data_IF_531420188639
#
_entry.id   IF_531420188639
#
_cell.length_a   1.000
_cell.length_b   1.000
_cell.length_c   1.000
_cell.angle_alpha   90.00
_cell.angle_beta   90.00
_cell.angle_gamma   90.00
#
_symmetry.space_group_name_H-M   'P 1'
#
loop_
_entity.id
_entity.type
_entity.pdbx_description
1 polymer ?
#
# COMPACT_ATOMS: atom_id res chain seq x y z
N UNK A 1 7.74 -35.36 0.75
CA UNK A 1 9.27 -36.23 1.43
C UNK A 1 8.67 -38.05 1.47
N UNK A 2 9.35 -38.51 0.72
CA UNK A 2 9.43 -40.18 0.23
C UNK A 2 10.63 -40.92 1.48
N UNK A 3 10.04 -41.91 2.44
CA UNK A 3 11.18 -42.29 2.79
C UNK A 3 12.67 -42.48 2.44
N UNK A 4 12.84 -42.97 1.43
CA UNK A 4 13.68 -43.31 0.71
C UNK A 4 14.71 -42.33 0.35
N UNK A 5 14.36 -40.82 0.25
CA UNK A 5 14.89 -39.98 0.01
C UNK A 5 15.66 -38.87 1.25
N UNK A 6 15.03 -39.21 2.72
CA UNK A 6 14.94 -39.35 3.87
C UNK A 6 16.57 -40.16 4.15
N UNK A 7 16.68 -41.41 4.67
CA UNK A 7 17.50 -42.58 4.75
C UNK A 7 19.05 -41.81 3.75
N UNK A 8 18.70 -41.67 2.49
CA UNK A 8 20.00 -40.94 1.62
C UNK A 8 20.73 -40.11 1.82
N UNK A 9 19.93 -39.24 2.40
CA UNK A 9 20.21 -37.99 2.79
C UNK A 9 21.10 -37.98 4.42
N UNK A 10 20.81 -39.23 5.49
CA UNK A 10 21.34 -39.42 6.35
C UNK A 10 22.30 -40.29 6.36
N UNK A 11 22.41 -40.94 5.06
CA UNK A 11 23.85 -41.66 4.87
C UNK A 11 24.90 -40.78 4.66
N UNK A 12 24.89 -39.47 3.59
CA UNK A 12 25.28 -38.63 2.93
C UNK A 12 25.78 -37.54 4.17
N UNK A 13 25.77 -37.76 5.45
CA UNK A 13 25.98 -37.02 7.15
C UNK A 13 25.31 -35.96 7.10
N UNK A 14 24.13 -35.25 6.39
CA UNK A 14 23.41 -34.25 7.10
C UNK A 14 22.56 -34.69 7.86
N UNK A 15 23.05 -33.59 8.89
CA UNK A 15 22.89 -34.16 10.41
C UNK A 15 21.68 -32.75 10.94
N UNK A 16 21.55 -32.13 9.77
CA UNK A 16 20.43 -30.76 10.21
C UNK A 16 19.14 -31.10 9.65
N UNK A 17 18.41 -31.35 10.92
CA UNK A 17 16.80 -31.59 10.58
C UNK A 17 15.90 -30.22 10.14
N UNK A 18 16.55 -28.99 9.82
CA UNK A 18 15.84 -28.14 9.21
C UNK A 18 15.89 -28.22 7.59
N UNK A 19 14.73 -27.76 7.42
CA UNK A 19 14.18 -27.96 6.20
C UNK A 19 15.40 -26.50 5.05
N UNK A 20 16.02 -27.20 4.18
CA UNK A 20 17.08 -26.57 3.38
C UNK A 20 15.90 -25.16 2.87
N UNK A 21 16.51 -24.25 3.21
CA UNK A 21 15.69 -23.02 2.82
C UNK A 21 14.96 -23.02 1.49
N UNK A 22 14.04 -23.43 1.01
CA UNK A 22 13.23 -23.57 -0.47
C UNK A 22 13.37 -22.05 -0.90
N UNK A 23 14.12 -21.49 -1.95
CA UNK A 23 13.71 -20.49 -2.69
C UNK A 23 12.28 -20.75 -3.47
N UNK A 24 11.60 -19.98 -2.37
CA UNK A 24 10.08 -19.56 -2.84
C UNK A 24 10.26 -19.06 -4.32
N UNK A 25 11.04 -19.10 -5.10
CA UNK A 25 11.04 -17.98 -6.29
C UNK A 25 10.47 -16.86 -6.39
N UNK A 26 11.83 -15.93 -5.83
CA UNK A 26 11.72 -13.96 -6.45
C UNK A 26 11.71 -14.15 -8.09
N UNK A 27 10.65 -14.33 -8.66
CA UNK A 27 10.12 -13.84 -9.82
C UNK A 27 10.49 -12.24 -9.57
N UNK A 28 12.10 -11.81 -9.86
CA UNK A 28 12.09 -10.33 -9.16
C UNK A 28 12.24 -9.78 -9.94
N UNK A 29 11.95 -10.36 -11.78
CA UNK A 29 11.76 -9.47 -12.31
C UNK A 29 9.77 -8.68 -12.70
N UNK A 30 8.99 -10.06 -12.89
CA UNK A 30 7.78 -9.85 -12.62
C UNK A 30 7.45 -9.24 -11.20
N UNK A 31 7.87 -8.99 -10.49
CA UNK A 31 7.64 -8.50 -9.00
C UNK A 31 7.80 -7.03 -9.68
N UNK A 32 8.64 -6.78 -9.83
CA UNK A 32 9.06 -5.34 -9.95
C UNK A 32 8.39 -4.55 -10.92
N UNK A 33 7.66 -4.98 -12.04
CA UNK A 33 6.74 -4.42 -13.05
C UNK A 33 5.25 -4.16 -11.93
N UNK A 34 5.01 -5.34 -11.32
CA UNK A 34 3.61 -5.59 -10.16
C UNK A 34 3.80 -3.84 -9.54
N UNK A 35 5.04 -3.81 -8.59
CA UNK A 35 5.32 -2.84 -7.54
C UNK A 35 4.85 -2.03 -8.54
N UNK A 36 5.22 -1.41 -9.47
CA UNK A 36 5.40 -0.30 -10.15
C UNK A 36 4.11 0.05 -10.38
N UNK A 37 3.19 -1.00 -11.28
CA UNK A 37 1.97 -1.06 -11.23
C UNK A 37 1.13 -0.71 -10.24
N UNK A 38 1.36 -0.92 -8.84
CA UNK A 38 0.99 -0.81 -7.80
C UNK A 38 0.85 0.29 -7.32
N UNK A 39 2.04 1.26 -7.84
CA UNK A 39 2.73 2.22 -7.21
C UNK A 39 1.67 2.98 -8.03
N UNK A 40 1.55 2.89 -9.50
CA UNK A 40 0.76 3.73 -10.24
C UNK A 40 -0.63 3.95 -9.91
N UNK A 41 -1.62 3.04 -9.49
CA UNK A 41 -2.96 2.97 -8.87
C UNK A 41 -2.86 3.67 -8.05
N UNK A 42 -2.09 3.49 -6.62
CA UNK A 42 -2.02 4.17 -5.52
C UNK A 42 -2.04 5.54 -5.91
N UNK A 43 -1.19 5.90 -6.61
CA UNK A 43 -0.89 7.42 -6.60
C UNK A 43 -2.06 8.11 -7.96
N UNK A 44 -3.19 7.43 -8.70
CA UNK A 44 -4.06 7.81 -9.40
C UNK A 44 -5.25 7.92 -8.23
N UNK A 45 -5.18 6.82 -7.65
CA UNK A 45 -6.17 6.76 -6.11
C UNK A 45 -5.89 6.04 -5.17
N UNK A 46 -6.24 6.82 -4.29
CA UNK A 46 -5.73 6.32 -2.64
C UNK A 46 -7.15 5.33 -2.16
N UNK A 47 -7.52 5.22 -2.62
CA UNK A 47 -9.24 4.80 -2.58
C UNK A 47 -8.60 2.97 -2.92
N UNK A 48 -7.98 2.84 -3.50
CA UNK A 48 -7.87 1.55 -4.36
C UNK A 48 -7.70 0.58 -2.95
N UNK A 49 -8.93 -0.63 -3.38
CA UNK A 49 -8.69 -1.57 -2.02
C UNK A 49 -7.75 -3.06 -3.02
N UNK A 50 -7.17 -3.83 -1.94
CA UNK A 50 -6.93 -5.33 -2.00
C UNK A 50 -7.69 -6.17 -3.18
N UNK A 51 -8.65 -5.83 -3.07
CA UNK A 51 -9.86 -7.07 -4.40
C UNK A 51 -9.01 -6.19 -6.08
N UNK A 52 -9.40 -4.64 -6.10
CA UNK A 52 -8.93 -3.99 -7.20
C UNK A 52 -7.69 -4.21 -7.89
N UNK A 53 -7.15 -3.90 -6.73
CA UNK A 53 -5.24 -4.23 -6.86
C UNK A 53 -5.21 -6.22 -8.05
N UNK A 54 -5.35 -6.89 -7.19
CA UNK A 54 -5.72 -8.47 -7.06
C UNK A 54 -6.38 -8.83 -9.09
N UNK A 55 -7.77 -8.25 -8.86
CA UNK A 55 -8.42 -7.90 -9.98
C UNK A 55 -7.58 -7.60 -11.44
N UNK A 56 -6.64 -6.05 -10.61
CA UNK A 56 -5.80 -5.79 -11.86
C UNK A 56 -4.77 -6.41 -12.87
N UNK A 57 -4.28 -6.91 -11.53
CA UNK A 57 -2.72 -7.22 -12.12
C UNK A 57 -2.28 -9.10 -12.20
N UNK A 58 -3.97 -9.49 -11.30
CA UNK A 58 -3.73 -11.43 -11.65
C UNK A 58 -2.93 -11.80 -11.02
N UNK A 59 -2.65 -10.95 -9.46
CA UNK A 59 -1.66 -11.57 -8.33
C UNK A 59 -2.65 -11.81 -7.32
N UNK A 60 -1.90 -12.59 -6.55
CA UNK A 60 -2.37 -13.45 -5.53
C UNK A 60 -2.15 -12.65 -4.28
N UNK A 61 -3.60 -12.65 -3.58
CA UNK A 61 -3.59 -11.60 -2.02
C UNK A 61 -2.43 -11.83 -1.31
N UNK A 62 -1.53 -12.99 -1.21
CA UNK A 62 -0.50 -12.45 -0.21
C UNK A 62 0.76 -11.67 -0.95
N UNK A 63 0.82 -11.91 -2.09
CA UNK A 63 1.72 -11.15 -2.88
C UNK A 63 1.43 -9.59 -2.84
N UNK A 64 -0.06 -9.33 -2.63
CA UNK A 64 -0.73 -7.92 -2.84
C UNK A 64 -0.57 -7.51 -1.67
N UNK A 65 -0.84 -8.00 -0.23
CA UNK A 65 -0.41 -7.68 1.06
C UNK A 65 1.19 -7.46 1.01
N UNK A 66 2.14 -8.73 1.01
CA UNK A 66 3.41 -8.44 0.78
C UNK A 66 4.03 -7.05 0.25
N UNK A 67 3.36 -7.01 -0.96
CA UNK A 67 3.72 -5.36 -1.60
C UNK A 67 3.45 -4.17 -0.87
N UNK A 68 2.17 -4.36 -0.81
CA UNK A 68 1.42 -2.65 0.22
C UNK A 68 2.25 -2.98 1.85
N UNK A 69 2.52 -4.05 2.44
CA UNK A 69 3.36 -3.85 3.56
C UNK A 69 4.91 -3.69 3.25
N UNK A 70 5.76 -4.33 2.66
CA UNK A 70 7.17 -4.57 2.79
C UNK A 70 7.89 -3.56 1.62
N UNK A 71 7.18 -3.39 0.80
CA UNK A 71 7.73 -2.16 0.14
C UNK A 71 7.47 -0.97 -0.08
N UNK A 72 5.57 -0.41 0.15
CA UNK A 72 5.26 0.62 0.32
C UNK A 72 5.10 1.14 1.56
N UNK A 73 5.15 0.05 2.40
CA UNK A 73 4.50 0.36 3.93
C UNK A 73 3.58 1.01 4.80
N UNK A 74 2.40 1.09 3.46
CA UNK A 74 1.28 1.86 3.85
C UNK A 74 0.29 1.01 4.96
N UNK A 75 -0.43 2.23 5.87
CA UNK A 75 -1.06 2.04 6.44
C UNK A 75 -2.44 2.20 6.01
N UNK A 76 -3.57 1.33 6.12
CA UNK A 76 -4.33 1.74 6.30
C UNK A 76 -5.52 3.17 6.92
N UNK A 77 -5.37 3.78 6.24
CA UNK A 77 -6.09 5.35 7.35
C UNK A 77 -7.31 4.93 7.05
N UNK A 78 -8.20 5.66 8.17
CA UNK A 78 -9.75 5.59 7.93
C UNK A 78 -9.61 7.04 7.24
N UNK A 79 -11.31 7.35 6.06
CA UNK A 79 -11.22 8.33 5.52
C UNK A 79 -12.20 9.44 6.37
N UNK A 80 -11.41 10.67 6.91
CA UNK A 80 -12.77 11.34 7.83
C UNK A 80 -13.96 11.92 7.39
N UNK A 81 -14.23 12.08 8.16
CA UNK A 81 -15.88 12.10 7.67
C UNK A 81 -16.51 13.25 7.56
N UNK A 82 -16.70 13.95 5.85
CA UNK A 82 -16.81 15.01 5.79
C UNK A 82 -18.59 15.56 5.13
N UNK A 83 -18.94 16.28 6.23
CA UNK A 83 -20.24 16.47 6.44
C UNK A 83 -21.28 17.13 5.20
N UNK A 84 -20.39 17.69 4.14
CA UNK A 84 -21.21 18.11 2.85
C UNK A 84 -20.41 18.23 1.77
N UNK A 85 -20.72 17.32 0.85
CA UNK A 85 -20.31 17.58 -0.62
C UNK A 85 -19.69 19.25 -1.00
N UNK A 86 -19.08 19.91 -0.87
CA UNK A 86 -19.25 21.43 -1.32
C UNK A 86 -19.09 21.47 -2.86
N UNK A 87 -20.34 22.45 -3.40
CA UNK A 87 -19.85 23.08 -4.52
C UNK A 87 -18.45 23.68 -4.86
N UNK A 88 -17.68 23.95 -6.20
CA UNK A 88 -16.68 24.98 -6.15
C UNK A 88 -17.29 26.51 -5.76
N UNK A 89 -18.40 26.75 -6.12
CA UNK A 89 -18.89 28.17 -5.48
C UNK A 89 -19.23 28.48 -3.78
N UNK A 90 -19.44 27.42 -3.23
CA UNK A 90 -19.50 27.55 -2.14
C UNK A 90 -17.99 27.29 -1.81
N UNK A 91 -16.72 26.85 -1.85
CA UNK A 91 -15.87 26.44 -1.73
C UNK A 91 -15.12 27.92 -1.63
N UNK A 92 -15.13 28.64 -2.97
CA UNK A 92 -15.13 29.94 -3.02
C UNK A 92 -15.35 30.96 -2.02
N UNK A 93 -16.60 30.89 -1.91
CA UNK A 93 -17.05 31.70 -1.14
C UNK A 93 -16.72 31.78 0.52
N UNK A 94 -15.95 30.43 1.19
CA UNK A 94 -15.74 30.57 2.34
C UNK A 94 -14.45 30.76 2.61
N UNK A 95 -13.31 30.36 1.26
CA UNK A 95 -12.00 31.01 1.47
C UNK A 95 -12.11 32.78 1.15
N UNK A 96 -12.92 32.92 0.41
CA UNK A 96 -13.17 34.56 0.75
C UNK A 96 -13.12 35.14 1.70
N UNK A 97 -14.57 34.96 2.44
CA UNK A 97 -15.44 34.63 3.70
C UNK A 97 -13.78 34.65 4.68
N UNK A 98 -13.33 33.80 4.49
CA UNK A 98 -11.98 33.57 5.53
C UNK A 98 -10.86 34.33 5.55
N UNK A 99 -11.13 35.00 4.38
CA UNK A 99 -9.51 35.98 4.03
C UNK A 99 -10.03 37.14 4.61
N UNK A 100 -11.15 37.94 4.23
CA UNK A 100 -11.38 38.78 4.54
C UNK A 100 -11.52 39.25 6.28
N UNK A 101 -12.13 38.12 6.97
CA UNK A 101 -12.11 37.90 8.37
C UNK A 101 -10.93 38.08 9.04
N UNK A 102 -9.66 37.58 8.78
CA UNK A 102 -8.43 37.23 9.24
C UNK A 102 -7.69 38.65 8.71
N UNK A 103 -7.80 39.72 7.68
CA UNK A 103 -7.55 40.59 7.26
C UNK A 103 -8.13 41.37 8.49
N UNK A 104 -9.29 41.74 8.86
CA UNK A 104 -10.29 42.03 9.94
C UNK A 104 -9.33 42.13 10.86
N UNK A 105 -9.02 40.87 11.46
CA UNK A 105 -8.47 41.05 12.33
C UNK A 105 -7.00 41.22 12.20
N UNK A 106 -6.11 41.50 11.36
CA UNK A 106 -5.34 41.73 11.33
C UNK A 106 -4.96 42.98 11.69
N UNK A 107 -6.24 43.78 11.16
CA UNK A 107 -5.83 45.10 11.33
C UNK A 107 -6.51 45.54 12.65
N UNK A 108 -6.80 45.04 13.44
CA UNK A 108 -7.57 45.56 14.67
C UNK A 108 -6.62 45.09 16.05
N UNK A 109 -5.39 44.52 15.56
CA UNK A 109 -4.20 44.11 16.36
C UNK A 109 -2.77 44.79 15.99
N UNK A 110 -3.31 46.01 14.73
CA UNK A 110 -2.16 46.87 14.19
C UNK A 110 -2.81 47.84 15.44
N UNK A 111 -3.92 48.23 15.25
CA UNK A 111 -4.49 49.67 16.08
C UNK A 111 -4.10 49.14 17.66
#
# INVERSE_FOLDING_TARGET
MTMNCWFAKLKRGRINLSDVFRDSCPSTAGNNKNIDAVRRMIKTDRHVTYHEIRASLGIDMSQTQSILHKHFVIKKLRLRWISHNLTKAQKTNRVTWCNTMLIRFKKLASN
#
